data_IF_026910037838
#
_entry.id   IF_026910037838
#
_cell.length_a   1.000
_cell.length_b   1.000
_cell.length_c   1.000
_cell.angle_alpha   90.00
_cell.angle_beta   90.00
_cell.angle_gamma   90.00
#
_symmetry.space_group_name_H-M   'P 1'
#
loop_
_entity.id
_entity.type
_entity.pdbx_description
1 polymer ?
#
# COMPACT_ATOMS: atom_id res chain seq x y z
N UNK A 1 1.49 -15.53 -8.39
CA UNK A 1 2.29 -15.05 -7.48
C UNK A 1 1.38 -14.31 -6.00
N UNK A 2 1.97 -14.97 -4.60
CA UNK A 2 1.74 -15.38 -3.55
C UNK A 2 1.34 -13.31 -2.72
N UNK A 3 0.11 -12.46 -2.64
CA UNK A 3 0.29 -11.14 -1.71
C UNK A 3 -0.57 -11.43 -0.08
N UNK A 4 -0.47 -10.77 0.83
CA UNK A 4 -0.84 -10.65 1.82
C UNK A 4 -1.75 -9.46 2.43
N UNK A 5 -2.48 -9.70 3.20
CA UNK A 5 -2.90 -8.59 3.02
C UNK A 5 -2.30 -7.96 4.43
N UNK A 6 -2.55 -6.81 4.94
CA UNK A 6 -1.80 -6.65 6.26
C UNK A 6 -2.64 -7.25 7.41
N UNK A 7 -4.23 -7.28 7.80
CA UNK A 7 -4.83 -8.34 8.62
C UNK A 7 -4.65 -9.84 8.40
N UNK A 8 -4.01 -10.15 7.82
CA UNK A 8 -3.52 -11.70 7.73
C UNK A 8 -2.14 -12.00 8.65
N UNK A 9 -1.34 -10.46 8.77
CA UNK A 9 -0.30 -10.48 9.48
C UNK A 9 -0.11 -10.97 10.86
N UNK A 10 0.47 -12.32 11.05
CA UNK A 10 0.73 -12.71 12.65
C UNK A 10 1.77 -11.68 13.46
N UNK A 11 1.85 -11.96 14.52
CA UNK A 11 2.85 -11.21 15.49
C UNK A 11 4.20 -11.33 14.78
N UNK A 12 4.38 -12.11 14.45
CA UNK A 12 6.13 -12.41 13.59
C UNK A 12 5.69 -11.96 11.92
N UNK A 13 5.76 -10.72 11.96
CA UNK A 13 5.22 -9.78 10.52
C UNK A 13 6.42 -10.30 9.47
N UNK A 14 7.73 -9.92 10.03
CA UNK A 14 8.72 -10.48 8.86
C UNK A 14 8.53 -11.96 8.51
N UNK A 15 8.71 -13.07 9.17
CA UNK A 15 8.32 -14.32 8.42
C UNK A 15 7.34 -14.48 8.05
N UNK A 16 5.80 -13.98 7.50
CA UNK A 16 5.01 -14.25 6.52
C UNK A 16 5.02 -12.94 5.83
N UNK A 17 6.08 -11.71 5.59
CA UNK A 17 6.19 -11.24 4.33
C UNK A 17 7.20 -12.38 3.70
N UNK A 18 8.28 -13.45 3.96
CA UNK A 18 8.83 -13.37 3.18
C UNK A 18 8.47 -14.60 2.04
N UNK A 19 9.17 -14.49 1.02
CA UNK A 19 8.23 -14.88 -0.10
C UNK A 19 6.97 -14.12 -0.75
N UNK A 20 5.90 -13.30 -0.69
CA UNK A 20 5.21 -12.64 -0.77
C UNK A 20 6.07 -11.66 -1.67
N UNK A 21 5.07 -11.20 -2.55
CA UNK A 21 5.16 -9.95 -3.41
C UNK A 21 4.49 -8.54 -3.23
N UNK A 22 3.69 -8.81 -2.69
CA UNK A 22 2.62 -7.68 -2.53
C UNK A 22 2.66 -7.71 -1.06
N UNK A 23 2.47 -6.82 0.19
CA UNK A 23 1.36 -6.63 1.12
C UNK A 23 0.66 -5.35 0.69
N UNK A 24 -0.81 -5.76 0.91
CA UNK A 24 -2.08 -4.95 0.87
C UNK A 24 -2.66 -4.20 2.04
N UNK A 25 -2.82 -3.02 1.81
CA UNK A 25 -3.33 -1.98 3.06
C UNK A 25 -4.47 -1.32 2.77
N UNK A 26 -5.34 -0.83 3.93
CA UNK A 26 -6.36 -0.13 3.74
C UNK A 26 -5.84 0.71 4.25
N UNK A 27 -6.14 2.11 3.93
CA UNK A 27 -6.12 3.53 4.37
C UNK A 27 -5.80 3.27 5.83
N UNK A 28 -6.80 2.51 6.34
CA UNK A 28 -7.53 2.71 7.43
C UNK A 28 -6.33 1.42 8.91
N UNK A 29 -5.67 1.03 8.08
CA UNK A 29 -4.39 -0.39 8.43
C UNK A 29 -3.67 0.62 8.60
N UNK A 30 -2.87 1.97 7.42
CA UNK A 30 -1.92 2.47 8.02
C UNK A 30 -1.25 3.32 9.44
N UNK A 31 -1.67 3.60 10.46
CA UNK A 31 -1.78 3.96 11.88
C UNK A 31 -0.97 2.81 12.34
N UNK A 32 -1.00 1.57 12.00
CA UNK A 32 -0.53 0.63 12.93
C UNK A 32 0.38 -0.22 12.12
N UNK A 33 0.55 0.17 10.67
CA UNK A 33 1.35 -0.58 9.96
C UNK A 33 2.98 -0.25 9.83
N UNK A 34 3.65 0.88 10.56
CA UNK A 34 4.72 0.54 10.97
C UNK A 34 5.63 -0.26 10.66
N UNK A 35 5.88 -1.32 11.17
CA UNK A 35 7.08 -2.34 11.03
C UNK A 35 6.42 -3.62 10.04
N UNK A 36 4.57 -3.41 9.00
CA UNK A 36 4.75 -4.46 7.97
C UNK A 36 5.72 -3.20 6.97
N UNK A 37 5.21 -2.29 6.91
CA UNK A 37 6.20 -1.33 6.04
C UNK A 37 7.88 -0.92 6.01
N UNK A 38 8.45 -1.02 7.49
CA UNK A 38 9.51 -1.14 7.33
C UNK A 38 10.36 -2.70 6.88
N UNK A 39 9.58 -3.92 7.13
CA UNK A 39 9.76 -5.45 6.95
C UNK A 39 9.35 -5.26 5.17
N UNK A 40 8.55 -4.64 4.88
CA UNK A 40 8.32 -5.12 3.26
C UNK A 40 9.84 -4.57 2.74
N UNK A 41 10.18 -3.42 3.22
CA UNK A 41 11.25 -3.13 2.62
C UNK A 41 12.42 -4.00 2.42
N UNK A 42 12.78 -4.92 3.58
CA UNK A 42 13.75 -5.77 4.15
C UNK A 42 13.66 -7.19 3.25
N UNK A 43 12.61 -7.69 3.02
CA UNK A 43 12.22 -8.22 2.21
C UNK A 43 11.94 -8.29 0.95
N UNK A 44 12.26 -7.48 0.16
CA UNK A 44 12.03 -6.82 -0.86
C UNK A 44 10.28 -6.84 -1.44
N UNK A 45 8.72 -6.46 -0.58
CA UNK A 45 8.21 -6.56 -1.01
C UNK A 45 7.45 -5.39 -1.30
N UNK A 46 6.56 -5.22 -2.05
CA UNK A 46 5.76 -4.16 -2.98
C UNK A 46 4.99 -4.29 -1.69
N UNK A 47 4.24 -2.40 -1.54
CA UNK A 47 3.25 -2.05 -0.97
C UNK A 47 2.26 -2.11 -2.36
N UNK A 48 1.22 -2.17 -1.82
CA UNK A 48 -0.25 -1.40 -2.37
C UNK A 48 -1.05 -0.99 -1.05
N UNK A 49 -1.64 0.25 -1.33
CA UNK A 49 -2.62 0.80 -0.38
C UNK A 49 -3.70 1.33 -1.12
N UNK A 50 -4.62 0.84 -0.68
CA UNK A 50 -6.13 1.41 -1.45
C UNK A 50 -6.56 2.59 0.01
N UNK A 51 -6.83 3.18 -0.32
CA UNK A 51 -7.21 4.74 0.29
C UNK A 51 -8.53 5.00 0.07
N UNK A 52 -9.30 4.93 -0.81
CA UNK A 52 -10.43 4.77 -1.06
C UNK A 52 -11.47 5.24 -0.16
N UNK A 53 -12.66 5.74 -0.10
CA UNK A 53 -13.74 6.04 1.49
C UNK A 53 -12.71 6.80 2.18
N UNK A 54 -11.52 7.56 2.04
CA UNK A 54 -10.85 8.47 2.82
C UNK A 54 -9.92 9.23 2.60
N UNK A 55 -10.10 10.43 3.62
CA UNK A 55 -9.10 11.51 2.85
C UNK A 55 -7.21 11.30 3.13
N UNK A 56 -6.75 11.22 2.22
CA UNK A 56 -5.37 10.53 2.21
C UNK A 56 -4.79 11.63 2.89
N UNK A 57 -4.31 11.12 3.85
CA UNK A 57 -3.33 11.96 5.06
C UNK A 57 -2.21 12.34 4.50
N UNK A 58 -0.81 13.29 4.17
CA UNK A 58 0.57 13.26 3.75
C UNK A 58 1.39 12.49 5.23
N UNK A 59 2.02 11.17 4.94
CA UNK A 59 2.88 10.78 5.98
C UNK A 59 3.71 9.85 5.12
N UNK A 60 5.07 8.88 6.48
CA UNK A 60 5.75 8.81 5.88
C UNK A 60 5.54 7.26 5.30
N UNK A 61 4.49 6.55 5.23
CA UNK A 61 3.90 5.52 4.87
C UNK A 61 4.06 5.45 3.22
N UNK A 62 4.02 6.74 2.76
CA UNK A 62 4.00 7.34 1.30
C UNK A 62 5.23 6.55 0.36
N UNK A 63 6.08 6.94 1.20
CA UNK A 63 7.60 6.17 0.91
C UNK A 63 7.93 4.90 0.95
N UNK A 64 7.17 4.27 1.26
CA UNK A 64 7.21 2.17 1.12
C UNK A 64 6.38 1.96 0.40
N UNK A 65 5.26 2.93 -0.02
CA UNK A 65 3.96 3.11 -1.00
C UNK A 65 4.28 2.85 -2.42
N UNK A 66 4.09 1.78 -3.23
CA UNK A 66 4.68 1.75 -4.89
C UNK A 66 2.86 1.59 -5.54
N UNK A 67 1.83 1.35 -4.94
CA UNK A 67 0.84 1.56 -5.57
C UNK A 67 0.08 2.43 -4.48
N UNK A 68 -0.68 3.18 -5.14
CA UNK A 68 -2.20 3.82 -4.35
C UNK A 68 -3.64 4.14 -5.15
N UNK A 69 -4.32 3.74 -4.06
CA UNK A 69 -5.88 3.54 -5.28
C UNK A 69 -6.42 4.71 -4.09
N UNK A 70 -7.11 5.67 -5.08
CA UNK A 70 -7.82 6.85 -4.60
C UNK A 70 -9.15 7.32 -5.42
N UNK A 71 -10.24 7.72 -4.60
CA UNK A 71 -11.42 7.55 -4.98
C UNK A 71 -11.68 8.23 -6.25
N UNK A 72 -10.57 9.47 -6.66
CA UNK A 72 -11.14 10.34 -7.90
C UNK A 72 -9.83 10.53 -8.33
N UNK A 73 -10.14 10.80 -10.02
CA UNK A 73 -8.55 11.25 -10.63
C UNK A 73 -7.87 12.52 -10.28
N UNK A 74 -9.00 13.65 -9.82
CA UNK A 74 -8.30 14.82 -9.31
C UNK A 74 -7.24 14.90 -8.00
N UNK A 75 -7.59 13.58 -7.13
CA UNK A 75 -6.87 13.15 -5.87
C UNK A 75 -5.53 12.79 -6.83
N UNK A 76 -5.60 11.72 -7.34
CA UNK A 76 -4.94 11.26 -7.86
C UNK A 76 -3.84 12.29 -8.80
N UNK A 77 -4.35 12.69 -9.55
CA UNK A 77 -3.12 13.44 -10.32
C UNK A 77 -2.49 14.44 -9.31
N UNK A 78 -2.97 14.68 -8.59
CA UNK A 78 -2.39 15.86 -7.63
C UNK A 78 -1.11 14.78 -6.67
N UNK A 79 -1.89 13.80 -6.18
CA UNK A 79 -0.86 12.81 -5.45
C UNK A 79 0.51 12.19 -6.40
N UNK A 80 0.42 11.99 -7.41
CA UNK A 80 1.58 11.88 -8.72
C UNK A 80 2.11 12.97 -8.44
N UNK A 81 1.92 13.91 -8.44
CA UNK A 81 3.31 15.11 -8.63
C UNK A 81 3.70 14.93 -7.41
N UNK A 82 3.11 15.01 -6.24
CA UNK A 82 3.60 15.65 -4.60
C UNK A 82 4.36 13.99 -3.86
N UNK A 83 3.52 12.98 -4.33
CA UNK A 83 3.61 12.20 -3.22
C UNK A 83 5.52 11.20 -3.32
N UNK A 84 5.84 11.39 -4.84
CA UNK A 84 6.72 9.97 -4.65
C UNK A 84 6.35 8.91 -4.79
N UNK A 85 5.15 8.64 -4.56
CA UNK A 85 4.72 6.79 -5.15
C UNK A 85 4.78 6.12 -6.39
N UNK A 86 4.99 5.44 -6.66
CA UNK A 86 5.64 4.70 -8.25
C UNK A 86 4.07 4.78 -8.89
N UNK A 87 2.93 4.62 -8.72
CA UNK A 87 1.90 4.32 -9.18
C UNK A 87 0.87 5.13 -8.36
N UNK A 88 -0.33 6.28 -9.12
CA UNK A 88 -1.77 6.47 -7.70
C UNK A 88 -2.46 6.06 -9.17
N UNK A 89 -3.57 5.72 -8.71
CA UNK A 89 -4.81 5.25 -9.35
C UNK A 89 -6.13 5.76 -9.06
N UNK A 90 -6.69 6.47 -9.69
CA UNK A 90 -8.51 6.13 -9.36
C UNK A 90 -9.08 5.21 -10.45
N UNK A 91 -9.73 3.99 -9.48
CA UNK A 91 -10.34 3.12 -9.88
C UNK A 91 -11.02 2.43 -9.33
N UNK A 92 -12.43 1.94 -9.49
CA UNK A 92 -13.48 1.38 -9.03
C UNK A 92 -13.34 -0.04 -8.68
N UNK A 93 -12.04 -0.82 -9.89
CA UNK A 93 -11.37 -2.15 -9.44
C UNK A 93 -10.79 -2.43 -8.21
N UNK A 94 -11.11 -3.68 -7.87
CA UNK A 94 -10.17 -4.09 -6.54
C UNK A 94 -8.32 -3.94 -6.78
N UNK A 95 -7.89 -3.60 -6.01
CA UNK A 95 -6.73 -3.33 -6.04
C UNK A 95 -5.52 -4.51 -6.73
N UNK A 96 -6.02 -5.73 -6.20
CA UNK A 96 -5.32 -6.59 -6.74
C UNK A 96 -5.35 -7.19 -8.41
N UNK A 97 -6.07 -5.69 -9.17
CA UNK A 97 -6.31 -5.91 -10.25
C UNK A 97 -4.99 -5.10 -11.11
N UNK A 98 -4.58 -4.04 -10.57
CA UNK A 98 -3.13 -3.37 -10.86
C UNK A 98 -2.34 -3.66 -10.09
N UNK A 99 -2.03 -5.10 -9.29
CA UNK A 99 -0.58 -5.19 -8.88
C UNK A 99 0.16 -6.04 -10.31
N UNK A 100 1.68 -5.25 -10.53
CA UNK A 100 2.60 -5.90 -10.98
C UNK A 100 3.50 -6.75 -10.77
#
# INVERSE_FOLDING_TARGET
MMNIRFRELSEDVRTDLQGKRWLLLTGQDLPHATAALAFSELEDVLVAVDHRGSTVEIGLWMRATHLLLVDDEGQAEELRSTSGITQVLASEADIETHLW
#
